data_IF_087435462001
#
_entry.id   IF_087435462001
#
_cell.length_a   1.000
_cell.length_b   1.000
_cell.length_c   1.000
_cell.angle_alpha   90.00
_cell.angle_beta   90.00
_cell.angle_gamma   90.00
#
_symmetry.space_group_name_H-M   'P 1'
#
loop_
_entity.id
_entity.type
_entity.pdbx_description
1 polymer ?
#
# COMPACT_ATOMS: atom_id res chain seq x y z
N UNK A 1 3.83 28.24 -12.87
CA UNK A 1 3.44 28.04 -14.14
C UNK A 1 3.65 28.90 -15.55
N UNK A 2 3.71 27.92 -16.99
CA UNK A 2 4.95 29.02 -17.77
C UNK A 2 3.79 28.97 -19.07
N UNK A 3 4.09 30.27 -19.46
CA UNK A 3 2.82 30.95 -20.20
C UNK A 3 3.54 30.66 -21.82
N UNK A 4 4.38 30.26 -22.19
CA UNK A 4 5.27 30.04 -23.20
C UNK A 4 5.81 28.41 -23.10
N UNK A 5 5.35 27.76 -24.38
CA UNK A 5 5.59 26.24 -24.56
C UNK A 5 7.08 25.97 -24.99
N UNK A 6 7.73 27.06 -24.94
CA UNK A 6 9.30 27.38 -25.73
C UNK A 6 10.12 27.15 -24.26
N UNK A 7 9.30 28.05 -23.48
CA UNK A 7 10.43 28.24 -21.69
C UNK A 7 9.88 26.97 -21.31
N UNK A 8 8.99 25.91 -21.91
CA UNK A 8 8.70 24.97 -20.71
C UNK A 8 10.01 23.75 -20.97
N UNK A 9 10.42 23.95 -22.65
CA UNK A 9 11.63 23.17 -22.62
C UNK A 9 12.44 23.08 -22.57
N UNK A 10 13.33 24.47 -22.12
CA UNK A 10 14.23 24.95 -21.30
C UNK A 10 14.56 24.52 -20.06
N UNK A 11 13.07 24.51 -19.34
CA UNK A 11 12.78 25.04 -17.89
C UNK A 11 13.11 23.02 -17.36
N UNK A 12 12.45 22.61 -17.99
CA UNK A 12 12.49 20.83 -18.42
C UNK A 12 14.28 20.61 -18.16
N UNK A 13 14.83 21.13 -19.14
CA UNK A 13 16.55 20.65 -19.10
C UNK A 13 17.36 21.14 -18.35
N UNK A 14 17.12 22.62 -18.09
CA UNK A 14 17.99 22.76 -16.63
C UNK A 14 17.28 22.02 -15.45
N UNK A 15 16.19 21.41 -15.21
CA UNK A 15 15.64 20.85 -14.01
C UNK A 15 16.58 19.13 -14.03
N UNK A 16 16.52 19.03 -15.35
CA UNK A 16 17.59 17.63 -15.94
C UNK A 16 19.29 18.12 -15.47
N UNK A 17 19.54 18.98 -15.89
CA UNK A 17 20.76 19.28 -15.18
C UNK A 17 21.27 19.48 -13.47
N UNK A 18 20.56 19.93 -13.13
CA UNK A 18 20.75 20.03 -11.71
C UNK A 18 19.96 18.93 -10.98
N UNK A 19 19.78 17.30 -11.72
CA UNK A 19 19.88 16.60 -10.96
C UNK A 19 18.25 15.78 -10.25
N UNK A 20 17.42 16.79 -10.51
CA UNK A 20 16.26 16.46 -10.23
C UNK A 20 15.72 15.33 -10.85
N UNK A 21 15.04 14.09 -10.11
CA UNK A 21 15.18 13.15 -10.42
C UNK A 21 13.61 13.11 -10.61
N UNK A 22 12.38 13.72 -10.65
CA UNK A 22 10.94 13.47 -11.31
C UNK A 22 10.93 14.78 -11.64
N UNK A 23 10.37 15.03 -12.95
CA UNK A 23 9.80 16.14 -13.66
C UNK A 23 8.18 15.87 -14.25
N UNK A 24 7.33 16.85 -13.92
CA UNK A 24 6.03 16.45 -14.24
C UNK A 24 5.49 17.81 -15.26
N UNK A 25 5.32 17.79 -16.35
CA UNK A 25 4.19 18.93 -17.02
C UNK A 25 2.54 18.60 -16.69
N UNK A 26 2.57 19.69 -17.34
CA UNK A 26 0.23 19.85 -17.59
C UNK A 26 0.45 20.83 -18.35
N UNK A 27 -1.14 20.48 -18.85
CA UNK A 27 -1.50 22.10 -20.21
C UNK A 27 -2.89 22.30 -19.76
N UNK A 28 -3.23 23.44 -18.86
CA UNK A 28 -4.02 24.32 -18.90
C UNK A 28 -4.79 25.09 -19.99
N UNK A 29 -5.81 24.83 -20.41
CA UNK A 29 -6.62 25.73 -21.70
C UNK A 29 -7.63 26.15 -21.18
N UNK A 30 -7.84 27.22 -21.76
CA UNK A 30 -9.35 28.48 -21.02
C UNK A 30 -9.13 28.92 -22.99
N UNK A 31 -10.33 28.60 -23.44
CA UNK A 31 -10.59 29.27 -25.23
C UNK A 31 -9.24 29.35 -25.87
N UNK A 32 -8.61 30.49 -26.04
CA UNK A 32 -7.79 30.35 -27.13
C UNK A 32 -6.04 30.46 -26.01
N UNK A 33 -6.41 30.90 -24.87
CA UNK A 33 -5.34 30.72 -23.99
C UNK A 33 -4.80 29.51 -23.44
N UNK A 34 -3.48 29.43 -23.91
CA UNK A 34 -2.59 28.05 -23.53
C UNK A 34 -1.67 28.78 -22.15
N UNK A 35 -1.78 27.51 -21.13
CA UNK A 35 -0.32 27.60 -19.68
C UNK A 35 -0.18 26.41 -19.83
N UNK A 36 0.90 26.15 -18.94
CA UNK A 36 1.75 24.87 -18.75
C UNK A 36 1.78 24.97 -17.06
N UNK A 37 1.80 23.73 -16.76
CA UNK A 37 2.15 23.43 -15.39
C UNK A 37 3.51 22.31 -15.26
N UNK A 38 4.35 22.98 -14.52
CA UNK A 38 5.84 22.18 -14.44
C UNK A 38 5.69 22.58 -12.83
N UNK A 39 6.22 20.59 -12.75
CA UNK A 39 6.44 20.19 -11.24
C UNK A 39 7.33 19.31 -11.20
N UNK A 40 8.10 19.51 -10.27
CA UNK A 40 9.74 18.36 -9.92
C UNK A 40 9.99 18.43 -8.34
N UNK A 41 10.79 16.91 -8.49
CA UNK A 41 10.92 16.58 -7.09
C UNK A 41 12.52 15.99 -7.30
N UNK A 42 13.29 16.54 -6.52
CA UNK A 42 14.79 15.41 -6.04
C UNK A 42 14.83 14.31 -5.55
N UNK A 43 13.15 13.83 -4.95
CA UNK A 43 13.44 12.57 -4.77
C UNK A 43 13.24 11.67 -5.62
N UNK A 44 14.32 10.45 -5.12
CA UNK A 44 14.28 9.95 -6.38
C UNK A 44 13.22 8.78 -6.81
N UNK A 45 12.66 8.74 -7.71
CA UNK A 45 11.70 7.30 -8.32
C UNK A 45 12.42 6.07 -8.07
N UNK A 46 12.71 6.19 -7.18
CA UNK A 46 12.51 4.75 -6.35
C UNK A 46 10.98 4.52 -6.50
N UNK A 47 10.96 3.52 -6.72
CA UNK A 47 9.31 2.93 -6.82
C UNK A 47 8.77 3.36 -5.40
N UNK A 48 7.46 3.64 -5.17
CA UNK A 48 6.97 3.79 -4.29
C UNK A 48 7.12 2.53 -3.08
N UNK A 49 7.89 2.21 -2.50
CA UNK A 49 8.08 0.95 -1.89
C UNK A 49 8.77 1.60 -0.60
N UNK A 50 7.58 2.31 0.41
CA UNK A 50 7.73 2.33 1.65
C UNK A 50 9.00 3.24 2.05
N UNK A 51 8.94 4.54 1.54
CA UNK A 51 9.15 5.78 2.88
C UNK A 51 8.78 5.55 4.18
N UNK A 52 9.83 4.76 5.17
CA UNK A 52 9.84 4.18 6.66
C UNK A 52 10.14 5.73 7.03
N UNK A 53 8.93 6.78 6.72
CA UNK A 53 8.77 7.79 7.97
C UNK A 53 8.49 6.97 9.13
N UNK A 54 8.46 6.63 9.72
CA UNK A 54 7.97 6.08 11.09
C UNK A 54 6.85 7.01 11.77
N UNK A 55 5.51 6.83 10.86
CA UNK A 55 4.77 7.72 11.76
C UNK A 55 3.90 5.60 11.64
N UNK A 56 3.17 5.55 12.85
CA UNK A 56 1.81 4.31 12.75
C UNK A 56 0.94 4.54 12.50
N UNK A 57 1.18 3.55 10.82
CA UNK A 57 0.36 4.08 9.80
C UNK A 57 -1.00 3.23 10.26
N UNK A 58 -1.90 3.59 11.22
CA UNK A 58 -2.53 2.45 11.24
C UNK A 58 -3.56 2.37 9.96
N UNK A 59 -3.88 2.86 9.34
CA UNK A 59 -4.02 2.93 8.06
C UNK A 59 -3.11 2.74 6.78
N UNK A 60 -3.65 1.60 6.01
CA UNK A 60 -3.06 1.40 4.35
C UNK A 60 -4.05 1.07 3.71
N UNK A 61 -3.35 1.12 2.86
CA UNK A 61 -4.27 1.24 1.17
C UNK A 61 -3.56 0.92 -0.52
N UNK A 62 -3.93 0.07 -0.82
CA UNK A 62 -3.75 -0.19 -2.22
C UNK A 62 -4.95 0.00 -2.94
N UNK A 63 -4.74 0.28 -4.02
CA UNK A 63 -5.32 0.40 -5.36
C UNK A 63 -5.23 -0.89 -6.62
N UNK A 64 -6.50 -2.07 -6.46
CA UNK A 64 -6.28 -3.02 -7.75
C UNK A 64 -7.32 -2.54 -9.03
N UNK A 65 -6.05 -2.34 -10.12
CA UNK A 65 -6.22 -1.76 -11.18
C UNK A 65 -6.79 -2.87 -12.41
N UNK A 66 -7.42 -2.95 -13.57
CA UNK A 66 -7.04 -3.89 -14.61
C UNK A 66 -7.72 -5.11 -13.84
N UNK A 67 -9.03 -4.96 -13.35
CA UNK A 67 -10.28 -5.91 -12.51
C UNK A 67 -10.40 -6.54 -14.03
N UNK A 68 -10.47 -8.00 -13.91
CA UNK A 68 -11.28 -8.62 -14.98
C UNK A 68 -12.48 -8.39 -14.59
N UNK A 69 -13.26 -8.13 -16.15
CA UNK A 69 -14.73 -7.88 -16.20
C UNK A 69 -15.50 -8.67 -15.50
N UNK A 70 -15.96 -10.17 -14.92
CA UNK A 70 -16.03 -11.49 -13.98
C UNK A 70 -16.46 -10.95 -12.55
N UNK A 71 -15.36 -9.82 -12.26
CA UNK A 71 -15.00 -9.69 -10.68
C UNK A 71 -15.59 -8.14 -10.69
N UNK A 72 -15.82 -8.09 -9.45
CA UNK A 72 -16.77 -6.87 -8.80
C UNK A 72 -16.53 -7.08 -7.20
N UNK A 73 -16.56 -5.55 -6.57
CA UNK A 73 -16.27 -5.68 -5.16
C UNK A 73 -16.60 -6.45 -4.27
N UNK A 74 -17.80 -7.42 -4.19
CA UNK A 74 -18.59 -8.24 -3.76
C UNK A 74 -17.17 -9.43 -3.53
N UNK A 75 -17.27 -10.13 -4.90
CA UNK A 75 -16.05 -10.83 -5.51
C UNK A 75 -14.64 -10.72 -4.86
N UNK A 76 -14.31 -9.55 -4.67
CA UNK A 76 -12.82 -9.19 -3.89
C UNK A 76 -12.84 -9.40 -2.55
N UNK A 77 -14.10 -8.83 -2.39
CA UNK A 77 -13.91 -9.00 -0.47
C UNK A 77 -14.36 -10.34 -0.19
N UNK A 78 -15.12 -11.44 -0.94
CA UNK A 78 -14.93 -12.66 -0.58
C UNK A 78 -13.68 -13.36 -0.59
N UNK A 79 -12.63 -13.13 -1.92
CA UNK A 79 -11.56 -13.68 -1.84
C UNK A 79 -10.26 -12.89 -0.66
N UNK A 80 -10.50 -11.60 -0.17
CA UNK A 80 -10.10 -11.16 1.17
C UNK A 80 -10.45 -11.90 2.18
N UNK A 81 -11.95 -12.47 2.59
CA UNK A 81 -12.20 -13.32 3.61
C UNK A 81 -11.52 -14.53 3.20
N UNK A 82 -11.74 -15.32 2.56
CA UNK A 82 -10.61 -16.45 1.94
C UNK A 82 -9.25 -16.49 1.82
N UNK A 83 -8.50 -15.44 1.79
CA UNK A 83 -6.66 -14.96 1.84
C UNK A 83 -6.73 -15.25 3.63
N UNK A 84 -7.18 -14.56 4.26
CA UNK A 84 -7.09 -14.66 5.63
C UNK A 84 -7.53 -16.04 6.38
N UNK A 85 -8.53 -16.62 6.15
CA UNK A 85 -9.41 -17.78 6.40
C UNK A 85 -8.17 -18.32 6.50
N UNK A 86 -7.50 -18.96 4.76
CA UNK A 86 -6.87 -20.40 4.92
C UNK A 86 -5.06 -20.04 5.63
N UNK A 87 -4.66 -18.47 5.48
CA UNK A 87 -3.56 -18.48 6.60
C UNK A 87 -4.29 -18.82 7.99
N UNK A 88 -5.14 -19.09 8.14
CA UNK A 88 -5.75 -19.38 9.90
C UNK A 88 -5.89 -18.11 10.84
N UNK A 89 -6.62 -17.23 10.16
CA UNK A 89 -7.29 -15.88 10.73
C UNK A 89 -8.40 -16.27 11.22
N UNK A 90 -9.35 -15.40 12.00
CA UNK A 90 -10.41 -15.49 12.27
C UNK A 90 -10.73 -14.06 10.97
N UNK A 91 -12.23 -14.15 10.36
CA UNK A 91 -12.78 -13.25 9.81
C UNK A 91 -13.96 -13.02 10.31
N UNK A 92 -14.88 -11.75 10.08
CA UNK A 92 -16.16 -11.43 10.03
C UNK A 92 -16.26 -10.87 8.89
N UNK A 93 -16.70 -11.10 8.11
CA UNK A 93 -17.10 -10.40 6.41
C UNK A 93 -18.97 -9.62 6.77
N UNK A 94 -18.70 -8.86 6.53
CA UNK A 94 -19.92 -7.58 6.76
C UNK A 94 -20.14 -6.88 4.97
N UNK A 95 -21.00 -7.41 4.29
CA UNK A 95 -21.65 -6.97 3.00
C UNK A 95 -22.07 -5.94 2.84
N UNK A 96 -23.14 -5.53 3.80
CA UNK A 96 -23.45 -4.03 3.80
C UNK A 96 -22.34 -2.86 3.84
N UNK A 97 -21.39 -3.43 4.63
CA UNK A 97 -20.26 -2.24 4.76
C UNK A 97 -19.19 -2.36 3.57
N UNK A 98 -19.49 -3.15 2.84
CA UNK A 98 -17.97 -4.38 2.44
C UNK A 98 -16.56 -3.94 3.04
N UNK A 99 -16.89 -5.18 4.23
CA UNK A 99 -15.76 -4.83 4.84
C UNK A 99 -15.45 -6.11 5.67
N UNK A 100 -14.55 -6.95 5.54
CA UNK A 100 -13.99 -7.70 6.73
C UNK A 100 -13.50 -7.34 7.70
N UNK A 101 -14.08 -7.93 8.99
CA UNK A 101 -13.20 -8.03 10.36
C UNK A 101 -11.87 -8.88 10.18
N UNK A 102 -10.38 -8.42 10.43
CA UNK A 102 -9.64 -9.80 10.47
C UNK A 102 -8.88 -9.53 11.95
N UNK A 103 -9.15 -10.84 12.62
CA UNK A 103 -8.35 -10.91 14.05
C UNK A 103 -6.99 -11.91 13.69
N UNK A 104 -5.68 -11.88 13.23
CA UNK A 104 -5.23 -13.11 12.81
C UNK A 104 -4.47 -14.18 14.01
N UNK A 105 -4.15 -15.15 13.78
CA UNK A 105 -3.91 -15.79 14.50
C UNK A 105 -2.39 -15.47 15.25
N UNK A 106 -2.00 -16.10 16.57
CA UNK A 106 -0.74 -15.48 17.01
C UNK A 106 0.68 -16.11 15.96
N UNK A 107 -0.01 -17.51 15.74
CA UNK A 107 1.07 -18.30 14.87
C UNK A 107 0.74 -17.85 13.31
N UNK A 108 0.21 -17.25 12.62
CA UNK A 108 -0.11 -16.42 11.52
C UNK A 108 0.99 -15.05 11.40
N UNK A 109 0.60 -14.45 12.84
CA UNK A 109 1.61 -13.18 12.94
C UNK A 109 3.25 -13.63 12.93
N UNK A 110 3.51 -14.65 13.66
CA UNK A 110 4.80 -15.16 14.11
C UNK A 110 5.60 -15.71 12.74
N UNK A 111 4.63 -16.00 11.59
CA UNK A 111 5.51 -16.20 10.65
C UNK A 111 5.46 -15.22 9.45
N UNK A 112 4.75 -14.31 9.87
CA UNK A 112 5.03 -13.25 8.77
C UNK A 112 5.98 -12.56 9.06
N UNK A 113 6.17 -11.66 10.68
CA UNK A 113 7.51 -11.31 11.19
C UNK A 113 8.58 -12.11 10.79
N UNK A 114 8.69 -13.78 11.13
CA UNK A 114 10.09 -14.82 10.58
C UNK A 114 10.26 -14.17 9.27
N UNK A 115 9.38 -14.53 8.44
CA UNK A 115 9.02 -14.41 6.74
C UNK A 115 9.74 -12.53 6.61
N UNK A 116 9.45 -11.51 7.30
CA UNK A 116 9.63 -10.19 6.79
C UNK A 116 11.12 -10.03 7.06
N UNK A 117 11.87 -10.53 8.32
CA UNK A 117 13.12 -10.11 8.75
C UNK A 117 14.06 -10.94 7.33
N UNK A 118 13.67 -12.11 6.69
CA UNK A 118 14.53 -12.94 5.77
C UNK A 118 14.59 -11.84 4.87
N UNK A 119 13.85 -11.07 4.11
CA UNK A 119 13.74 -10.06 2.65
C UNK A 119 14.89 -9.14 3.09
N UNK A 120 14.89 -8.40 4.43
CA UNK A 120 15.95 -7.74 4.57
C UNK A 120 17.82 -7.85 4.70
N UNK A 121 17.85 -8.83 4.79
CA UNK A 121 19.23 -9.59 4.96
C UNK A 121 20.07 -9.83 3.82
N UNK A 122 20.08 -8.52 2.66
CA UNK A 122 21.40 -8.86 2.09
C UNK A 122 21.72 -6.92 1.30
N UNK A 123 22.41 -6.78 2.99
CA UNK A 123 23.18 -5.53 3.06
C UNK A 123 23.56 -5.15 4.25
N UNK A 124 24.56 -5.59 4.57
CA UNK A 124 25.14 -5.33 6.40
C UNK A 124 24.87 -4.32 6.97
N UNK A 125 24.27 -4.74 8.28
CA UNK A 125 25.04 -4.49 9.36
C UNK A 125 24.39 -4.36 10.81
N UNK A 126 25.03 -5.72 11.84
CA UNK A 126 24.10 -5.85 13.06
C UNK A 126 23.99 -5.02 13.93
N UNK A 127 23.33 -5.74 14.48
CA UNK A 127 22.80 -4.71 16.13
C UNK A 127 21.15 -4.89 16.16
N UNK A 128 19.95 -5.24 16.57
CA UNK A 128 20.27 -5.81 18.32
C UNK A 128 18.92 -6.24 18.40
N UNK A 129 18.52 -7.59 19.33
CA UNK A 129 17.90 -8.05 19.39
C UNK A 129 17.37 -7.57 20.94
N UNK A 130 16.28 -7.53 21.17
CA UNK A 130 15.95 -7.07 22.44
C UNK A 130 14.82 -8.57 22.94
N UNK A 131 15.84 -9.31 23.57
CA UNK A 131 14.78 -10.36 24.62
C UNK A 131 14.49 -9.53 25.49
N UNK A 132 13.30 -9.55 25.51
CA UNK A 132 12.60 -9.56 27.19
C UNK A 132 11.31 -10.02 27.07
N UNK A 133 11.68 -11.59 28.28
CA UNK A 133 10.37 -12.28 28.97
C UNK A 133 9.34 -11.30 29.70
N UNK A 134 8.31 -11.28 29.40
CA UNK A 134 7.61 -11.07 30.40
C UNK A 134 5.83 -11.04 29.75
N UNK A 135 5.04 -12.57 29.98
CA UNK A 135 3.68 -12.89 30.97
C UNK A 135 2.97 -12.24 30.15
N UNK A 136 2.60 -11.61 28.79
CA UNK A 136 1.11 -10.79 28.38
C UNK A 136 1.21 -11.47 26.70
N UNK A 137 0.29 -11.66 26.31
CA UNK A 137 0.18 -12.48 24.85
C UNK A 137 -0.28 -11.39 24.16
N UNK A 138 1.04 -10.38 23.54
CA UNK A 138 0.69 -8.95 23.23
C UNK A 138 0.05 -9.04 21.35
N UNK A 139 0.05 -10.40 21.19
CA UNK A 139 -0.52 -10.74 19.68
C UNK A 139 -1.97 -10.99 19.90
N UNK A 140 -2.84 -11.39 20.82
CA UNK A 140 -4.14 -11.05 21.39
C UNK A 140 -4.71 -9.95 20.81
N UNK A 141 -4.07 -8.73 20.57
CA UNK A 141 -5.12 -7.29 20.28
C UNK A 141 -4.88 -6.58 18.61
N UNK A 142 -3.98 -7.79 17.86
CA UNK A 142 -4.15 -7.63 16.67
C UNK A 142 -5.21 -7.43 16.49
N UNK A 143 -5.91 -6.64 15.61
CA UNK A 143 -7.46 -6.69 14.81
C UNK A 143 -7.11 -5.37 13.50
N UNK A 144 -7.61 -5.67 12.43
CA UNK A 144 -7.49 -5.18 11.75
C UNK A 144 -8.67 -5.03 10.58
N UNK A 145 -9.43 -4.12 9.84
CA UNK A 145 -10.30 -4.14 9.37
C UNK A 145 -10.30 -3.78 7.47
N UNK A 146 -10.63 -4.68 6.92
CA UNK A 146 -10.17 -4.59 5.12
C UNK A 146 -11.64 -3.77 5.13
N UNK A 147 -11.44 -2.88 4.25
CA UNK A 147 -12.91 -2.34 3.19
C UNK A 147 -12.40 -2.34 1.95
N UNK A 148 -13.14 -2.57 0.96
CA UNK A 148 -13.28 -2.33 -0.52
C UNK A 148 -14.09 -0.85 -0.91
N UNK A 149 -13.77 -0.55 -1.94
CA UNK A 149 -14.39 0.63 -2.22
C UNK A 149 -14.30 0.73 -3.96
N UNK A 150 -14.86 1.00 -4.60
CA UNK A 150 -15.24 0.86 -6.12
C UNK A 150 -14.95 2.53 -6.50
N UNK A 151 -13.92 2.83 -7.05
CA UNK A 151 -13.66 4.12 -7.27
C UNK A 151 -14.10 4.32 -8.95
N UNK A 152 -13.84 3.65 -10.10
CA UNK A 152 -14.48 3.79 -11.54
C UNK A 152 -14.51 2.15 -11.70
N UNK A 153 -15.45 2.02 -12.76
CA UNK A 153 -15.45 1.12 -13.12
C UNK A 153 -13.95 0.29 -13.35
N UNK A 154 -13.97 -1.20 -12.84
CA UNK A 154 -12.58 -1.57 -13.39
C UNK A 154 -11.14 -1.73 -11.97
N UNK A 155 -11.46 -0.55 -11.45
CA UNK A 155 -10.88 -0.02 -10.64
C UNK A 155 -11.22 0.04 -9.24
N UNK A 156 -10.82 -0.78 -7.39
CA UNK A 156 -11.04 -0.63 -6.47
C UNK A 156 -9.72 -0.17 -5.71
N UNK A 157 -10.21 0.76 -4.59
CA UNK A 157 -9.38 1.36 -3.66
C UNK A 157 -9.89 0.10 -2.46
N UNK A 158 -8.68 -0.80 -2.15
CA UNK A 158 -8.74 -1.62 -0.86
C UNK A 158 -8.21 -0.69 0.16
N UNK A 159 -8.68 -0.41 1.61
CA UNK A 159 -7.93 0.36 3.02
C UNK A 159 -7.81 -0.28 3.75
N UNK A 160 -7.00 -1.08 4.42
CA UNK A 160 -6.89 -1.81 5.84
C UNK A 160 -7.02 -0.59 6.82
N UNK A 161 -7.53 -0.84 7.92
CA UNK A 161 -7.20 -0.19 9.19
C UNK A 161 -6.96 -0.54 10.69
N UNK A 162 -6.06 -0.71 11.25
CA UNK A 162 -6.07 -1.72 12.43
C UNK A 162 -6.80 -0.61 13.50
N UNK A 163 -7.02 -1.69 14.17
CA UNK A 163 -7.99 -1.32 15.51
C UNK A 163 -7.62 -0.93 16.98
N UNK A 164 -6.22 -1.30 17.10
CA UNK A 164 -5.42 -1.40 18.53
C UNK A 164 -3.96 -1.28 17.97
N UNK A 165 -3.83 -0.21 19.17
CA UNK A 165 -2.56 0.49 19.06
C UNK A 165 -1.68 0.01 20.05
N UNK A 166 -0.57 -1.10 18.77
CA UNK A 166 0.48 -1.53 19.40
C UNK A 166 1.70 -1.24 18.62
N UNK A 167 3.04 -1.28 18.52
CA UNK A 167 3.95 -0.37 17.79
C UNK A 167 4.82 -1.55 17.21
N UNK A 168 4.89 -2.57 17.82
CA UNK A 168 4.97 -3.98 17.03
C UNK A 168 3.66 -4.60 15.82
N UNK A 169 2.90 -4.32 16.36
CA UNK A 169 1.75 -4.48 15.43
C UNK A 169 1.89 -4.13 14.37
N UNK A 170 2.42 -2.97 13.73
CA UNK A 170 1.99 -2.03 13.14
C UNK A 170 2.93 -2.76 11.91
N UNK A 171 3.90 -2.75 11.56
CA UNK A 171 5.20 -4.10 11.55
C UNK A 171 4.41 -5.55 10.40
N UNK A 172 3.90 -5.75 11.56
CA UNK A 172 2.68 -7.63 10.79
C UNK A 172 2.00 -6.99 10.20
N UNK A 173 1.18 -6.03 10.63
CA UNK A 173 0.25 -5.41 10.07
C UNK A 173 0.06 -4.71 8.55
N UNK A 174 1.14 -4.40 8.26
CA UNK A 174 2.09 -3.39 6.92
C UNK A 174 2.28 -5.08 6.07
N UNK A 175 3.17 -5.74 6.38
CA UNK A 175 3.48 -7.29 5.57
C UNK A 175 1.76 -8.15 5.62
N UNK A 176 1.25 -7.99 5.98
CA UNK A 176 -0.22 -8.64 5.94
C UNK A 176 -0.86 -8.05 4.58
N UNK A 177 -1.07 -6.64 4.88
CA UNK A 177 -1.44 -5.90 3.77
C UNK A 177 -0.83 -5.88 2.76
N UNK A 178 0.53 -6.03 2.24
CA UNK A 178 1.05 -6.10 1.40
C UNK A 178 1.44 -8.14 0.16
N UNK A 179 1.25 -8.74 1.39
CA UNK A 179 0.49 -10.13 1.27
C UNK A 179 -0.59 -10.32 0.11
N UNK A 180 -1.57 -9.50 0.75
CA UNK A 180 -3.15 -9.52 0.45
C UNK A 180 -3.00 -9.04 -1.17
N UNK A 181 -2.08 -7.52 -0.87
CA UNK A 181 -2.33 -6.66 -2.31
C UNK A 181 -1.32 -7.94 -3.56
N UNK A 182 -0.54 -8.61 -3.27
CA UNK A 182 0.06 -9.31 -3.96
C UNK A 182 -1.10 -10.76 -4.10
N UNK A 183 -1.55 -11.20 -3.14
CA UNK A 183 -2.75 -12.43 -3.87
C UNK A 183 -3.84 -12.13 -4.70
N UNK A 184 -4.29 -10.87 -4.47
CA UNK A 184 -5.53 -10.34 -5.10
C UNK A 184 -5.03 -9.23 -6.74
N UNK A 185 -3.48 -8.92 -6.42
CA UNK A 185 -3.09 -8.93 -7.64
C UNK A 185 -3.25 -10.23 -8.60
N UNK A 186 -2.43 -10.77 -8.24
CA UNK A 186 -2.53 -12.61 -9.15
C UNK A 186 -3.68 -13.32 -9.79
N UNK A 187 -4.43 -12.91 -8.89
CA UNK A 187 -6.18 -14.16 -8.75
C UNK A 187 -6.79 -12.86 -9.75
N UNK A 188 -7.18 -11.89 -9.65
CA UNK A 188 -8.19 -11.00 -10.18
C UNK A 188 -7.94 -9.86 -10.96
N UNK A 189 -6.49 -9.18 -10.99
CA UNK A 189 -6.15 -8.69 -12.44
C UNK A 189 -5.84 -9.37 -13.31
N UNK A 190 -5.40 -8.65 -14.77
CA UNK A 190 -5.44 -9.35 -15.64
C UNK A 190 -3.58 -9.18 -15.89
N UNK A 191 -2.63 -10.29 -15.53
CA UNK A 191 -1.58 -10.16 -15.97
C UNK A 191 -0.88 -9.50 -16.70
N UNK A 192 -0.44 -8.40 -16.70
CA UNK A 192 0.55 -7.32 -17.54
C UNK A 192 1.85 -8.05 -18.59
#
# INVERSE_FOLDING_TARGET
MVGRKANLKVLVSKLWEVGVSIVKTTEFVQGETCRWGLAWSFLPLTKKLLTSHVTEKRNLSFMLEGIQRQFSAIHVLKSVESHFLASGASCKLNPSLFAVDVTPSTAYCDSILKNGVRNFDKTSSGQLLPKLSDGTNLMDELSFRITVFQQIPGTLLLKGSLQHSGSQLTGAFALMVQQLENALKKEVCRGT
#
